data_IF_893564833745
#
_entry.id   IF_893564833745
#
_cell.length_a   1.000
_cell.length_b   1.000
_cell.length_c   1.000
_cell.angle_alpha   90.00
_cell.angle_beta   90.00
_cell.angle_gamma   90.00
#
_symmetry.space_group_name_H-M   'P 1'
#
loop_
_entity.id
_entity.type
_entity.pdbx_description
1 polymer ?
#
# COMPACT_ATOMS: atom_id res chain seq x y z
N UNK A 1 5.08 -3.89 3.20
CA UNK A 1 4.88 -4.52 2.56
C UNK A 1 5.39 -5.39 2.43
N UNK A 2 6.68 -5.89 2.52
CA UNK A 2 7.71 -7.12 2.40
C UNK A 2 7.65 -7.84 3.71
N UNK A 3 7.77 -9.21 3.90
CA UNK A 3 7.96 -10.10 4.46
C UNK A 3 9.40 -10.28 5.44
N UNK A 4 9.54 -10.29 6.54
CA UNK A 4 10.53 -10.88 7.32
C UNK A 4 11.63 -9.38 7.65
N UNK A 5 11.51 -8.22 7.17
CA UNK A 5 12.43 -7.34 7.02
C UNK A 5 12.10 -6.28 8.12
N UNK A 6 11.59 -7.00 9.82
CA UNK A 6 10.98 -6.33 10.37
C UNK A 6 11.97 -4.92 11.01
N UNK A 7 12.76 -5.37 11.40
CA UNK A 7 13.84 -4.44 12.06
C UNK A 7 14.08 -3.22 11.05
N UNK A 8 14.82 -3.66 9.91
CA UNK A 8 15.00 -2.64 9.09
C UNK A 8 14.42 -1.90 8.51
N UNK A 9 12.86 -2.21 8.72
CA UNK A 9 11.86 -1.56 7.81
C UNK A 9 11.17 -1.13 9.03
N UNK A 10 11.49 -1.22 10.39
CA UNK A 10 11.02 -0.51 11.66
C UNK A 10 9.16 -0.95 11.77
N UNK A 11 9.31 -1.90 11.57
CA UNK A 11 7.78 -2.61 11.80
C UNK A 11 7.13 -2.38 13.00
N UNK A 12 6.16 -1.94 13.32
CA UNK A 12 5.55 -2.05 14.57
C UNK A 12 5.68 -3.13 15.20
N UNK A 13 6.17 -4.14 16.46
CA UNK A 13 6.01 -5.23 16.79
C UNK A 13 4.55 -5.78 17.07
N UNK A 14 3.91 -6.77 16.90
CA UNK A 14 2.74 -7.41 16.64
C UNK A 14 1.99 -7.57 18.35
N UNK A 15 3.11 -7.62 19.85
CA UNK A 15 2.90 -7.28 20.55
C UNK A 15 2.08 -6.31 21.09
N UNK A 16 2.45 -4.58 20.12
CA UNK A 16 2.00 -3.47 20.50
C UNK A 16 1.05 -2.66 19.54
N UNK A 17 0.48 -4.05 18.89
CA UNK A 17 -0.74 -3.62 18.00
C UNK A 17 -1.89 -3.73 18.81
N UNK A 18 -2.13 -4.12 19.89
CA UNK A 18 -3.50 -4.43 20.80
C UNK A 18 -4.41 -4.66 19.95
N UNK A 19 -4.25 -5.85 18.79
CA UNK A 19 -4.98 -6.40 18.35
C UNK A 19 -5.69 -6.04 16.77
N UNK A 20 -5.49 -4.70 16.71
CA UNK A 20 -5.66 -3.46 15.14
C UNK A 20 -5.29 -4.38 14.19
N UNK A 21 -5.87 -4.73 13.20
CA UNK A 21 -5.63 -5.24 11.96
C UNK A 21 -4.88 -4.38 11.23
N UNK A 22 -3.51 -4.70 10.83
CA UNK A 22 -3.13 -4.21 9.91
C UNK A 22 -2.98 -4.25 8.53
N UNK A 23 -3.13 -3.81 7.39
CA UNK A 23 -3.63 -3.74 6.28
C UNK A 23 -2.05 -3.52 4.85
N UNK A 24 -1.77 -4.01 4.10
CA UNK A 24 -0.44 -3.86 2.95
C UNK A 24 0.72 -4.05 4.27
N UNK A 25 0.77 -4.84 4.74
CA UNK A 25 1.91 -5.20 6.06
C UNK A 25 2.24 -6.74 5.57
N UNK A 26 3.72 -6.86 5.82
CA UNK A 26 4.01 -8.08 5.88
C UNK A 26 3.39 -9.33 4.76
N UNK A 27 2.90 -9.11 3.63
CA UNK A 27 1.94 -9.81 2.57
C UNK A 27 3.32 -9.98 1.79
N UNK A 28 4.22 -9.46 0.91
CA UNK A 28 4.64 -9.45 -0.15
C UNK A 28 6.44 -10.13 -0.03
N UNK A 29 7.10 -11.19 -1.16
CA UNK A 29 8.06 -11.69 -0.88
C UNK A 29 9.37 -10.51 -0.88
N UNK A 30 10.48 -10.08 -0.51
CA UNK A 30 11.08 -9.18 -0.73
C UNK A 30 11.73 -9.69 -2.04
N UNK A 31 11.85 -10.58 -2.51
CA UNK A 31 12.03 -10.90 -4.20
C UNK A 31 11.19 -10.57 -5.62
N UNK A 32 9.90 -9.86 -4.81
CA UNK A 32 8.74 -9.11 -5.99
C UNK A 32 8.83 -7.63 -6.05
N UNK A 33 8.20 -7.18 -6.98
CA UNK A 33 8.43 -5.53 -7.00
C UNK A 33 6.91 -5.49 -6.23
N UNK A 34 6.45 -4.30 -6.00
CA UNK A 34 5.19 -3.30 -5.67
C UNK A 34 4.96 -2.61 -6.17
N UNK A 35 4.53 -1.81 -6.85
CA UNK A 35 4.39 -0.29 -7.48
C UNK A 35 3.36 0.01 -7.08
N UNK A 36 3.17 1.32 -7.19
CA UNK A 36 2.12 2.57 -6.68
C UNK A 36 0.47 1.84 -7.16
N UNK A 37 0.49 1.81 -8.60
CA UNK A 37 -0.67 0.93 -9.06
C UNK A 37 -1.11 0.22 -8.39
N UNK A 38 -0.01 -0.98 -8.19
CA UNK A 38 -0.67 -1.67 -7.40
C UNK A 38 -1.64 -1.87 -5.75
N UNK A 39 -0.29 -1.01 -5.55
CA UNK A 39 -1.14 -0.03 -3.97
C UNK A 39 -2.60 0.87 -3.88
N UNK A 40 -2.29 1.36 -5.02
CA UNK A 40 -3.82 2.19 -4.74
C UNK A 40 -5.07 1.02 -5.40
N UNK A 41 -4.78 0.39 -6.40
CA UNK A 41 -5.83 -0.28 -5.79
C UNK A 41 -6.15 -1.40 -5.21
N UNK A 42 -4.92 -1.91 -4.24
CA UNK A 42 -5.53 -2.43 -3.15
C UNK A 42 -5.73 -2.03 -1.92
N UNK A 43 -5.46 -0.58 -1.37
CA UNK A 43 -5.75 0.53 -0.48
C UNK A 43 -7.34 0.38 -1.24
N UNK A 44 -7.44 1.02 -2.03
CA UNK A 44 -8.90 1.18 -2.10
C UNK A 44 -10.06 -0.16 -2.22
N UNK A 45 -9.62 -1.35 -2.63
CA UNK A 45 -10.26 -2.47 -2.43
C UNK A 45 -10.30 -2.55 -0.92
N UNK A 46 -9.14 -2.59 -0.22
CA UNK A 46 -9.18 -2.44 1.64
C UNK A 46 -10.03 -1.47 2.46
N UNK A 47 -10.09 -0.13 1.86
CA UNK A 47 -10.81 1.19 2.23
C UNK A 47 -12.15 0.63 1.88
N UNK A 48 -12.82 0.27 0.74
CA UNK A 48 -14.33 -0.27 0.43
C UNK A 48 -14.73 -1.10 1.70
N UNK A 49 -13.61 -2.02 1.62
CA UNK A 49 -14.09 -3.40 2.97
C UNK A 49 -13.82 -2.71 4.36
N UNK A 50 -13.08 -2.58 4.74
CA UNK A 50 -13.05 -1.67 6.26
C UNK A 50 -14.80 -0.70 6.46
N UNK A 51 -14.87 -0.32 5.11
CA UNK A 51 -16.51 0.97 5.62
C UNK A 51 -17.76 -0.32 5.54
N UNK A 52 -17.27 -1.56 4.51
CA UNK A 52 -18.45 -2.40 4.52
C UNK A 52 -18.81 -2.66 5.66
N UNK A 53 -18.18 -2.73 6.75
CA UNK A 53 -17.73 -2.92 8.17
C UNK A 53 -18.58 -2.23 9.39
N UNK A 54 -18.38 -1.36 8.46
CA UNK A 54 -18.88 0.22 9.77
C UNK A 54 -18.08 0.70 10.53
N UNK A 55 -16.63 0.12 10.34
CA UNK A 55 -14.81 0.71 10.41
C UNK A 55 -14.42 1.60 9.95
N UNK A 56 -13.86 2.88 10.70
CA UNK A 56 -13.22 4.03 9.81
C UNK A 56 -11.34 3.37 9.64
N UNK A 57 -10.93 3.47 8.03
CA UNK A 57 -9.97 2.87 7.82
C UNK A 57 -8.88 4.25 7.92
N UNK A 58 -7.82 4.18 8.91
CA UNK A 58 -6.87 4.63 8.78
C UNK A 58 -5.23 4.40 8.22
N UNK A 59 -5.07 5.36 7.64
CA UNK A 59 -3.77 5.42 6.62
C UNK A 59 -2.61 5.81 7.63
N UNK A 60 -1.56 5.17 7.69
CA UNK A 60 -0.19 5.25 8.07
C UNK A 60 1.00 4.80 7.22
N UNK A 61 2.06 5.24 7.13
CA UNK A 61 2.66 5.04 6.04
C UNK A 61 4.02 6.33 5.89
N UNK A 62 5.35 6.56 5.64
CA UNK A 62 6.21 7.61 5.24
C UNK A 62 6.11 8.05 3.46
N UNK A 63 6.01 6.71 2.92
CA UNK A 63 5.90 6.73 1.20
C UNK A 63 4.51 7.68 1.01
N UNK A 64 5.19 9.14 0.74
CA UNK A 64 3.85 10.15 0.56
C UNK A 64 3.60 9.92 -0.94
N UNK A 65 4.69 9.78 -2.13
CA UNK A 65 3.98 9.44 -3.21
C UNK A 65 2.90 8.49 -3.18
N UNK A 66 2.50 7.12 -2.32
CA UNK A 66 1.88 6.38 -2.44
C UNK A 66 0.26 7.23 -2.08
N UNK A 67 0.53 7.98 -0.73
CA UNK A 67 -0.51 8.62 -0.36
C UNK A 67 -0.64 9.11 -1.24
N UNK A 68 -0.20 10.25 -1.93
CA UNK A 68 -0.11 11.06 -2.90
C UNK A 68 -1.64 10.22 -4.07
N UNK A 69 -0.93 9.08 -4.76
CA UNK A 69 -1.60 8.43 -6.20
C UNK A 69 -3.18 8.28 -5.23
N UNK A 70 -3.21 7.82 -3.99
CA UNK A 70 -4.66 7.26 -3.36
C UNK A 70 -5.39 9.01 -3.59
N UNK A 71 -5.02 9.67 -2.50
CA UNK A 71 -5.67 11.01 -2.36
C UNK A 71 -6.15 11.61 -3.63
N UNK A 72 -5.20 11.58 -5.05
CA UNK A 72 -5.88 12.46 -5.81
C UNK A 72 -5.58 11.95 -6.99
N UNK A 73 -6.97 12.17 -8.43
CA UNK A 73 -7.22 11.34 -9.39
C UNK A 73 -5.62 11.84 -10.20
N UNK A 74 -5.40 11.37 -11.07
CA UNK A 74 -4.12 11.47 -12.50
C UNK A 74 -3.18 12.31 -11.69
N UNK A 75 -2.69 11.53 -10.21
CA UNK A 75 -1.54 12.40 -9.88
C UNK A 75 -0.18 11.46 -10.52
N UNK A 76 -0.60 10.25 -11.22
CA UNK A 76 0.45 9.14 -12.21
C UNK A 76 0.25 9.33 -13.49
N UNK A 77 2.12 9.94 -13.95
CA UNK A 77 2.39 10.12 -15.27
C UNK A 77 1.77 8.66 -16.21
N UNK A 78 1.04 8.90 -16.77
CA UNK A 78 0.36 7.33 -17.88
C UNK A 78 1.82 7.47 -18.24
N UNK A 79 2.47 6.07 -18.26
CA UNK A 79 3.57 5.76 -19.24
C UNK A 79 2.16 5.39 -20.65
N UNK A 80 3.25 6.10 -21.80
CA UNK A 80 2.88 5.42 -22.81
C UNK A 80 3.81 4.27 -23.42
N UNK A 81 2.92 3.74 -24.19
CA UNK A 81 4.06 2.26 -24.57
C UNK A 81 5.00 3.02 -25.23
N UNK A 82 6.51 2.91 -25.39
CA UNK A 82 7.34 3.46 -26.32
C UNK A 82 7.83 2.12 -27.49
N UNK A 83 7.26 0.90 -27.10
CA UNK A 83 7.19 0.15 -28.70
C UNK A 83 6.05 0.43 -29.98
N UNK A 84 5.60 1.55 -29.86
CA UNK A 84 5.03 2.08 -31.12
C UNK A 84 5.63 3.08 -32.00
N UNK A 85 7.64 3.18 -31.56
CA UNK A 85 8.32 4.06 -31.98
C UNK A 85 9.41 2.86 -32.32
N UNK A 86 9.73 1.87 -32.49
CA UNK A 86 10.61 1.15 -33.12
C UNK A 86 10.17 -0.07 -34.28
#
# INVERSE_FOLDING_TARGET
VYKGLDIITNKMPIKEREGIPHHLMDFLEPSQEYRVTEFTEDAIKIIHDIHSRNHIPIIVGGTHYYIQSLLWKNSLIKTYDVSEYE
#
